data_IF_152340793323
#
_entry.id   IF_152340793323
#
_cell.length_a   1.000
_cell.length_b   1.000
_cell.length_c   1.000
_cell.angle_alpha   90.00
_cell.angle_beta   90.00
_cell.angle_gamma   90.00
#
_symmetry.space_group_name_H-M   'P 1'
#
loop_
_entity.id
_entity.type
_entity.pdbx_description
1 polymer ?
#
# COMPACT_ATOMS: atom_id res chain seq x y z
N UNK A 1 12.19 -9.40 -9.34
CA UNK A 1 10.71 -10.37 -9.35
C UNK A 1 9.82 -9.75 -8.71
N UNK A 2 8.23 -9.74 -8.98
CA UNK A 2 7.74 -9.07 -8.39
C UNK A 2 6.37 -10.23 -7.87
N UNK A 3 6.20 -11.21 -6.78
CA UNK A 3 5.10 -12.01 -6.45
C UNK A 3 3.93 -11.62 -5.36
N UNK A 4 3.16 -11.59 -6.03
CA UNK A 4 1.89 -11.76 -5.15
C UNK A 4 1.70 -12.94 -4.14
N UNK A 5 0.91 -13.27 -3.28
CA UNK A 5 0.92 -14.38 -1.82
C UNK A 5 -0.18 -14.55 -2.00
N UNK A 6 -0.90 -13.68 -1.42
CA UNK A 6 -2.81 -13.39 -0.85
C UNK A 6 -2.88 -12.05 -1.61
N UNK A 7 -4.26 -12.05 -1.54
CA UNK A 7 -4.65 -10.83 -1.91
C UNK A 7 -6.59 -10.74 -1.29
N UNK A 8 -7.42 -10.14 -1.63
CA UNK A 8 -8.64 -10.09 -1.35
C UNK A 8 -9.03 -8.48 -0.70
N UNK A 9 -10.67 -8.92 -0.40
CA UNK A 9 -11.73 -7.60 -0.06
C UNK A 9 -12.64 -8.17 0.90
N UNK A 10 -12.70 -7.27 2.22
CA UNK A 10 -13.10 -7.49 3.42
C UNK A 10 -14.12 -6.24 3.82
N UNK A 11 -15.70 -6.24 3.89
CA UNK A 11 -16.63 -5.53 4.48
C UNK A 11 -16.60 -5.67 5.95
N UNK A 12 -15.69 -4.58 6.65
CA UNK A 12 -15.73 -4.76 8.27
C UNK A 12 -16.28 -4.26 9.11
N UNK A 13 -17.08 -5.43 10.01
CA UNK A 13 -17.90 -5.19 11.26
C UNK A 13 -17.58 -4.00 11.74
N UNK A 14 -18.15 -3.12 12.76
CA UNK A 14 -18.20 -2.10 13.56
C UNK A 14 -17.14 -2.72 14.63
N UNK A 15 -15.64 -2.09 14.70
CA UNK A 15 -14.74 -2.28 15.59
C UNK A 15 -14.28 -3.63 15.35
N UNK A 16 -13.98 -3.60 14.15
CA UNK A 16 -13.61 -5.15 13.39
C UNK A 16 -11.91 -4.93 13.83
N UNK A 17 -11.30 -5.60 14.74
CA UNK A 17 -9.95 -5.82 14.70
C UNK A 17 -9.09 -6.82 14.27
N UNK A 18 -7.94 -6.66 13.30
CA UNK A 18 -6.65 -7.41 13.42
C UNK A 18 -5.59 -7.35 13.94
N UNK A 19 -4.92 -8.00 14.56
CA UNK A 19 -3.61 -7.88 15.06
C UNK A 19 -3.68 -7.79 16.59
N UNK A 20 -2.73 -7.96 17.33
CA UNK A 20 -1.27 -7.48 16.66
C UNK A 20 -0.64 -9.09 15.92
N UNK A 21 0.10 -8.44 15.07
CA UNK A 21 0.36 -9.51 14.00
C UNK A 21 1.46 -8.90 13.31
N UNK A 22 2.10 -9.98 12.73
CA UNK A 22 3.58 -9.53 12.08
C UNK A 22 3.58 -10.65 10.88
N UNK A 23 4.20 -9.65 9.57
CA UNK A 23 3.97 -10.84 8.63
C UNK A 23 5.23 -10.55 7.55
N UNK A 24 5.37 -11.89 7.01
CA UNK A 24 7.01 -11.85 6.46
C UNK A 24 7.22 -11.18 4.59
N UNK A 25 5.87 -10.73 4.35
CA UNK A 25 6.02 -9.84 3.45
C UNK A 25 5.61 -8.61 3.32
N UNK A 26 5.47 -7.59 2.35
CA UNK A 26 4.61 -6.05 2.35
C UNK A 26 3.17 -6.33 2.17
N UNK A 27 2.49 -5.58 2.89
CA UNK A 27 0.93 -6.19 3.07
C UNK A 27 0.10 -4.69 2.69
N UNK A 28 -0.72 -4.60 2.00
CA UNK A 28 -1.06 -3.24 1.61
C UNK A 28 -2.54 -3.13 1.52
N UNK A 29 -3.28 -2.64 2.27
CA UNK A 29 -4.41 -2.15 2.35
C UNK A 29 -5.13 -0.91 2.00
N UNK A 30 -6.03 -0.72 0.71
CA UNK A 30 -6.54 0.48 -0.03
C UNK A 30 -8.24 0.34 0.67
N UNK A 31 -8.14 1.38 1.11
CA UNK A 31 -9.73 1.84 1.88
C UNK A 31 -10.40 2.44 0.60
N UNK A 32 -11.74 1.83 0.71
CA UNK A 32 -13.02 2.06 -0.75
C UNK A 32 -14.10 2.44 0.24
N UNK A 33 -14.23 2.81 1.47
CA UNK A 33 -15.32 3.31 1.94
C UNK A 33 -14.77 3.43 3.91
N UNK A 34 -15.68 4.39 4.30
CA UNK A 34 -15.67 4.05 5.85
C UNK A 34 -14.62 4.58 6.26
N UNK A 35 -14.20 4.09 7.57
CA UNK A 35 -12.89 4.47 8.30
C UNK A 35 -12.00 3.80 9.35
N UNK A 36 -10.91 4.07 10.38
CA UNK A 36 -10.65 3.27 10.94
C UNK A 36 -9.53 4.08 11.56
N UNK A 37 -8.59 3.07 12.01
CA UNK A 37 -7.00 3.63 12.54
C UNK A 37 -6.33 2.31 11.73
N UNK A 38 -4.99 2.50 12.02
CA UNK A 38 -4.01 1.71 11.36
C UNK A 38 -3.03 2.12 13.18
N UNK A 39 -2.21 1.10 13.92
CA UNK A 39 -1.57 1.56 14.40
C UNK A 39 -0.15 0.52 14.52
N UNK A 40 0.80 1.35 14.74
CA UNK A 40 2.48 0.83 14.61
C UNK A 40 3.29 0.99 15.94
N UNK A 41 4.11 -0.03 16.37
CA UNK A 41 4.92 0.32 16.86
C UNK A 41 6.70 1.07 16.59
N UNK A 42 6.87 1.99 16.95
CA UNK A 42 8.43 2.89 16.50
C UNK A 42 9.40 1.89 17.12
N UNK A 43 10.47 1.88 16.64
CA UNK A 43 11.78 1.35 17.43
C UNK A 43 12.15 1.47 18.71
N UNK A 44 11.03 3.04 18.91
CA UNK A 44 11.41 3.10 20.41
C UNK A 44 10.42 2.68 21.25
N UNK A 45 9.44 1.46 20.73
CA UNK A 45 8.43 1.18 21.60
C UNK A 45 7.41 2.00 21.99
N UNK A 46 7.33 3.26 20.86
CA UNK A 46 6.58 4.35 21.06
C UNK A 46 4.78 3.73 19.94
N UNK A 47 3.64 3.78 20.18
CA UNK A 47 2.71 3.43 19.89
C UNK A 47 2.14 4.72 18.91
N UNK A 48 2.29 4.34 17.35
CA UNK A 48 1.74 5.65 16.84
C UNK A 48 0.40 5.29 16.03
N UNK A 49 -0.40 5.86 16.63
CA UNK A 49 -1.91 5.42 15.45
C UNK A 49 -2.26 6.90 14.05
N UNK A 50 -2.20 5.93 12.74
CA UNK A 50 -2.60 6.74 12.06
C UNK A 50 -4.29 6.86 11.66
N UNK A 51 -5.30 7.57 12.08
CA UNK A 51 -6.65 7.85 11.45
C UNK A 51 -7.15 8.14 9.99
N UNK A 52 -7.20 6.90 9.20
CA UNK A 52 -7.76 7.01 7.93
C UNK A 52 -8.86 6.46 7.67
N UNK A 53 -9.17 7.05 6.36
CA UNK A 53 -10.56 6.90 5.72
C UNK A 53 -10.23 6.62 4.16
N UNK A 54 -11.50 6.77 3.78
CA UNK A 54 -11.64 6.34 1.71
C UNK A 54 -11.07 6.75 1.28
N UNK A 55 -10.31 6.07 0.24
CA UNK A 55 -9.38 6.58 -0.67
C UNK A 55 -7.61 6.75 -0.06
N UNK A 56 -7.42 6.83 1.38
CA UNK A 56 -6.42 6.52 1.60
C UNK A 56 -5.73 4.45 1.81
N UNK A 57 -4.62 4.49 2.24
CA UNK A 57 -4.27 3.14 2.38
C UNK A 57 -2.69 3.43 3.08
N UNK A 58 -2.64 1.95 3.85
CA UNK A 58 -1.48 1.89 4.62
C UNK A 58 -0.78 0.72 4.07
N UNK A 59 0.19 0.73 3.92
CA UNK A 59 1.48 -0.12 3.95
C UNK A 59 2.02 -0.82 4.86
N UNK A 60 1.78 -2.52 5.69
CA UNK A 60 2.66 -3.19 6.77
C UNK A 60 4.37 -3.70 5.85
N UNK A 61 5.35 -3.72 6.94
CA UNK A 61 6.39 -3.75 6.07
C UNK A 61 6.81 -5.31 6.70
N UNK A 62 7.54 -6.00 5.74
CA UNK A 62 8.18 -7.03 7.17
C UNK A 62 8.69 -7.01 8.41
N UNK A 63 8.18 -8.07 9.37
CA UNK A 63 8.18 -8.09 10.48
C UNK A 63 7.84 -7.30 11.44
N UNK A 64 7.39 -6.17 10.92
CA UNK A 64 6.71 -5.25 12.14
C UNK A 64 5.68 -5.55 12.34
N UNK A 65 5.44 -5.04 13.91
CA UNK A 65 4.16 -5.39 14.20
C UNK A 65 3.32 -4.44 14.36
N UNK A 66 1.71 -5.12 14.21
CA UNK A 66 0.83 -3.52 13.34
C UNK A 66 -0.33 -4.52 14.14
N UNK A 67 -1.42 -3.06 14.02
CA UNK A 67 -2.81 -3.42 14.68
C UNK A 67 -3.41 -2.35 14.23
N UNK A 68 -4.97 -3.06 13.04
CA UNK A 68 -5.73 -2.06 12.40
C UNK A 68 -7.38 -2.58 13.04
N UNK A 69 -7.75 -1.45 13.41
CA UNK A 69 -8.97 -1.66 13.85
C UNK A 69 -10.40 -0.18 13.17
N UNK A 70 -11.55 -1.01 12.18
CA UNK A 70 -12.65 -0.08 11.74
C UNK A 70 -12.90 0.49 12.77
N UNK A 71 -13.62 1.95 12.33
CA UNK A 71 -14.65 2.78 13.11
C UNK A 71 -15.82 2.20 13.63
N UNK A 72 -16.51 2.37 14.43
CA UNK A 72 -17.37 1.78 15.29
C UNK A 72 -19.02 2.15 14.46
N UNK A 73 -18.70 3.30 13.81
CA UNK A 73 -19.70 3.70 13.46
C UNK A 73 -20.05 3.79 11.59
N UNK A 74 -19.03 4.19 11.32
CA UNK A 74 -18.46 4.20 9.63
C UNK A 74 -17.30 3.12 9.33
N UNK A 75 -17.38 1.93 9.95
CA UNK A 75 -16.45 0.81 9.40
C UNK A 75 -16.07 0.58 7.98
N UNK A 76 -14.98 0.95 8.06
CA UNK A 76 -13.98 0.42 6.63
C UNK A 76 -14.35 -1.01 5.71
N UNK A 77 -14.88 -0.25 4.85
CA UNK A 77 -14.48 -1.24 3.57
C UNK A 77 -12.75 -1.10 2.86
N UNK A 78 -11.97 -2.48 2.30
CA UNK A 78 -10.99 -2.36 2.09
C UNK A 78 -10.52 -3.75 1.04
N UNK A 79 -9.60 -3.10 0.10
CA UNK A 79 -9.24 -4.53 -0.70
C UNK A 79 -7.51 -4.40 -0.34
N UNK A 80 -6.87 -5.43 0.05
CA UNK A 80 -5.65 -5.54 0.36
C UNK A 80 -4.71 -6.86 -0.88
N UNK A 81 -3.80 -6.59 -0.71
CA UNK A 81 -2.20 -7.41 -1.03
C UNK A 81 -1.38 -7.54 -0.50
N UNK A 82 -0.93 -8.97 -0.50
CA UNK A 82 0.86 -9.27 0.26
C UNK A 82 1.29 -9.96 -1.15
N UNK A 83 2.31 -8.90 -0.91
CA UNK A 83 3.44 -9.31 -2.33
C UNK A 83 4.77 -8.91 -1.30
N UNK A 84 5.56 -9.70 -2.91
CA UNK A 84 7.21 -9.25 -1.92
C UNK A 84 7.89 -8.97 -3.60
N UNK A 85 8.92 -8.36 -3.56
CA UNK A 85 9.67 -8.61 -4.48
C UNK A 85 10.88 -7.75 -4.51
N UNK A 86 12.15 -7.93 -5.18
CA UNK A 86 13.31 -7.02 -5.03
C UNK A 86 13.40 -5.75 -5.35
N UNK A 87 12.73 -5.45 -6.33
CA UNK A 87 12.62 -3.96 -6.56
C UNK A 87 11.81 -3.33 -5.85
N UNK A 88 10.94 -3.86 -5.17
CA UNK A 88 9.78 -3.24 -3.76
C UNK A 88 10.48 -2.24 -2.71
N UNK A 89 11.55 -2.50 -2.37
CA UNK A 89 12.16 -1.59 -1.34
C UNK A 89 12.38 -0.11 -2.03
N UNK A 90 12.97 -0.12 -3.09
CA UNK A 90 13.84 0.87 -4.41
C UNK A 90 12.49 1.89 -4.32
N UNK A 91 11.21 1.10 -4.65
CA UNK A 91 10.21 1.79 -5.17
C UNK A 91 9.81 3.11 -3.83
N UNK A 92 9.62 2.16 -2.96
CA UNK A 92 8.93 2.48 -1.53
C UNK A 92 9.97 3.72 -1.47
N UNK A 93 11.52 3.21 -0.81
CA UNK A 93 12.45 4.51 -0.87
C UNK A 93 12.31 5.73 -1.12
N UNK A 94 12.27 5.37 -2.80
CA UNK A 94 12.45 6.90 -3.51
C UNK A 94 11.03 7.69 -3.12
N UNK A 95 9.78 6.99 -2.93
CA UNK A 95 8.51 8.17 -2.57
C UNK A 95 8.85 8.80 -0.94
N UNK A 96 10.02 8.04 -0.05
CA UNK A 96 10.12 8.30 1.16
C UNK A 96 8.61 7.51 2.04
N UNK A 97 8.27 6.31 1.44
CA UNK A 97 7.57 5.81 2.52
C UNK A 97 7.99 4.45 2.70
N UNK A 98 7.97 4.37 3.95
CA UNK A 98 8.51 3.87 5.13
C UNK A 98 7.91 3.20 6.79
N UNK A 99 8.47 2.44 7.69
CA UNK A 99 8.07 1.80 9.01
C UNK A 99 7.76 3.47 9.52
N UNK A 100 8.00 4.34 9.33
CA UNK A 100 7.48 5.64 9.97
C UNK A 100 6.86 6.50 9.35
N UNK A 101 6.61 6.42 7.96
CA UNK A 101 5.39 6.98 7.18
C UNK A 101 5.10 5.56 6.34
N UNK A 102 3.84 4.95 6.63
CA UNK A 102 3.31 3.96 6.01
C UNK A 102 2.06 4.31 5.24
N UNK A 103 1.65 5.30 5.57
CA UNK A 103 -0.13 5.97 4.78
C UNK A 103 0.86 6.33 3.41
N UNK A 104 -0.60 5.42 2.45
CA UNK A 104 -0.36 5.93 0.94
C UNK A 104 -1.31 7.05 0.75
N UNK A 105 -1.70 8.21 0.28
CA UNK A 105 -2.35 9.36 -0.46
C UNK A 105 -2.04 9.35 -1.80
N UNK A 106 -3.00 9.65 -2.40
CA UNK A 106 -3.11 9.77 -3.66
C UNK A 106 -2.73 11.75 -3.76
N UNK A 107 -2.13 12.08 -5.10
CA UNK A 107 -1.71 13.81 -5.40
C UNK A 107 -2.91 14.27 -5.81
N UNK A 108 -3.69 13.30 -6.49
CA UNK A 108 -5.29 13.93 -7.36
C UNK A 108 -6.23 12.96 -7.27
N UNK A 109 -7.28 13.55 -7.37
CA UNK A 109 -8.45 12.65 -7.97
C UNK A 109 -8.63 11.79 -9.01
N UNK A 110 -7.49 11.89 -9.97
CA UNK A 110 -7.31 10.81 -11.01
C UNK A 110 -6.57 9.96 -10.19
N UNK A 111 -5.34 10.38 -9.77
CA UNK A 111 -4.30 8.86 -9.36
C UNK A 111 -5.76 8.42 -8.38
N UNK A 112 -6.46 8.95 -7.53
CA UNK A 112 -7.09 8.21 -6.92
C UNK A 112 -7.95 7.01 -7.48
N UNK A 113 -8.51 7.45 -8.40
CA UNK A 113 -9.34 6.51 -9.38
C UNK A 113 -8.44 5.19 -10.20
N UNK A 114 -7.42 5.95 -10.28
CA UNK A 114 -6.46 4.68 -10.99
C UNK A 114 -5.87 3.86 -10.21
N UNK A 115 -5.63 4.21 -8.61
CA UNK A 115 -5.49 3.41 -7.58
C UNK A 115 -6.71 2.64 -7.49
N UNK A 116 -7.90 2.86 -7.35
CA UNK A 116 -9.09 1.98 -6.91
C UNK A 116 -9.26 1.16 -8.11
N UNK A 117 -8.75 1.59 -9.60
CA UNK A 117 -8.97 0.84 -10.71
C UNK A 117 -8.07 -0.24 -10.55
N UNK A 118 -7.07 0.05 -9.89
CA UNK A 118 -5.97 -1.29 -9.84
C UNK A 118 -5.88 -1.98 -8.79
N UNK A 119 -6.45 -1.72 -7.78
CA UNK A 119 -6.72 -2.63 -6.79
C UNK A 119 -7.78 -3.81 -7.03
N UNK A 120 -8.86 -2.96 -7.93
CA UNK A 120 -10.13 -3.63 -8.20
C UNK A 120 -9.45 -4.99 -9.21
N UNK A 121 -8.33 -4.26 -10.35
CA UNK A 121 -8.72 -5.34 -11.01
C UNK A 121 -8.11 -6.33 -10.56
N UNK A 122 -7.63 -6.72 -8.95
CA UNK A 122 -6.85 -7.89 -8.50
C UNK A 122 -7.80 -8.63 -8.35
N UNK A 123 -9.32 -8.45 -7.82
CA UNK A 123 -10.27 -9.29 -7.78
C UNK A 123 -11.02 -9.62 -9.07
N UNK A 124 -10.86 -9.56 -9.91
CA UNK A 124 -11.38 -9.97 -11.62
C UNK A 124 -10.82 -10.85 -11.43
N UNK A 125 -11.90 -12.14 -10.99
CA UNK A 125 -11.20 -13.63 -11.10
C UNK A 125 -11.75 -14.32 -12.39
N UNK A 126 -12.46 -13.32 -13.36
CA UNK A 126 -13.02 -13.96 -14.54
C UNK A 126 -12.57 -14.99 -15.63
N UNK A 127 -11.24 -14.49 -15.43
CA UNK A 127 -9.63 -15.26 -16.41
C UNK A 127 -8.47 -15.51 -15.51
N UNK A 128 -8.57 -15.62 -14.08
CA UNK A 128 -7.03 -15.50 -13.41
C UNK A 128 -6.26 -16.34 -13.57
N UNK A 129 -5.52 -16.44 -14.84
CA UNK A 129 -4.46 -17.32 -14.70
C UNK A 129 -3.39 -16.72 -13.43
N UNK A 130 -2.66 -17.37 -13.43
CA UNK A 130 -1.11 -16.93 -12.46
C UNK A 130 -0.33 -16.06 -12.87
N UNK A 131 -0.59 -15.87 -14.27
CA UNK A 131 0.08 -14.44 -15.31
C UNK A 131 -0.74 -13.62 -14.72
N UNK A 132 -1.95 -13.49 -14.78
CA UNK A 132 -2.99 -12.51 -14.93
C UNK A 132 -2.31 -11.44 -13.42
N UNK A 133 -2.52 -12.57 -12.23
CA UNK A 133 -1.97 -11.83 -10.96
C UNK A 133 -1.05 -11.46 -10.96
N UNK A 134 -0.04 -11.74 -11.33
CA UNK A 134 1.50 -11.61 -11.26
C UNK A 134 1.71 -9.58 -12.39
N UNK A 135 0.89 -10.03 -13.58
CA UNK A 135 0.89 -8.49 -14.15
C UNK A 135 -0.30 -7.49 -13.43
N UNK A 136 -1.41 -7.75 -13.12
CA UNK A 136 -2.35 -7.08 -11.96
C UNK A 136 -1.03 -6.49 -10.76
N UNK A 137 -0.32 -7.52 -10.24
CA UNK A 137 0.18 -7.01 -9.25
C UNK A 137 1.58 -5.89 -9.85
N UNK A 138 2.05 -5.97 -10.85
CA UNK A 138 2.87 -5.09 -11.62
C UNK A 138 1.74 -3.66 -11.63
N UNK A 139 1.00 -3.71 -12.01
CA UNK A 139 0.01 -2.58 -12.36
C UNK A 139 -0.08 -1.83 -11.15
N UNK A 140 -0.46 -2.84 -9.85
CA UNK A 140 -0.59 -2.01 -8.80
C UNK A 140 0.31 -0.90 -8.31
N UNK A 141 1.74 -1.96 -8.19
CA UNK A 141 3.05 -0.88 -8.11
C UNK A 141 3.11 -0.20 -8.91
N UNK A 142 3.04 0.18 -10.31
CA UNK A 142 3.22 0.86 -10.90
C UNK A 142 2.28 2.16 -10.61
N UNK A 143 0.72 2.04 -10.47
CA UNK A 143 -0.27 2.54 -9.96
C UNK A 143 0.40 3.76 -8.31
N UNK A 144 0.85 3.00 -7.52
CA UNK A 144 0.91 3.17 -6.40
C UNK A 144 2.03 4.00 -6.44
N UNK A 145 3.60 3.79 -7.45
CA UNK A 145 4.52 5.17 -8.15
C UNK A 145 4.30 5.91 -8.28
N UNK A 146 3.18 5.84 -9.40
CA UNK A 146 2.91 7.33 -9.68
C UNK A 146 1.71 7.94 -8.81
N UNK A 147 0.68 7.04 -8.28
CA UNK A 147 -0.04 8.09 -7.93
C UNK A 147 0.21 8.32 -6.29
N UNK A 148 1.15 8.18 -5.80
CA UNK A 148 1.62 8.12 -3.95
C UNK A 148 1.90 9.55 -3.99
N UNK A 149 1.58 10.51 -2.79
CA UNK A 149 2.29 11.62 -2.86
C UNK A 149 3.65 11.68 -2.03
N UNK A 150 4.61 11.29 -2.20
CA UNK A 150 6.09 11.45 -1.99
C UNK A 150 6.26 12.16 -0.90
N UNK A 151 7.03 11.47 0.17
CA UNK A 151 7.16 11.92 1.49
C UNK A 151 8.60 12.79 1.58
N UNK A 152 9.32 12.60 0.71
CA UNK A 152 10.52 13.25 0.19
C UNK A 152 10.11 15.02 -0.93
N UNK A 153 9.21 15.08 -1.07
CA UNK A 153 8.47 15.72 -2.10
C UNK A 153 9.28 17.22 -1.69
N UNK A 154 9.43 17.59 -0.44
CA UNK A 154 9.60 19.14 0.18
C UNK A 154 11.08 19.32 -0.42
N UNK A 155 12.15 18.21 -1.15
CA UNK A 155 13.63 18.68 -0.86
C UNK A 155 13.96 19.10 -1.94
N UNK A 156 13.45 17.62 -3.14
CA UNK A 156 14.14 18.16 -4.35
C UNK A 156 12.60 17.97 -5.44
N UNK A 157 12.82 19.21 -6.50
CA UNK A 157 12.28 19.00 -7.67
C UNK A 157 13.19 18.23 -8.58
N UNK A 158 12.57 17.34 -8.68
CA UNK A 158 13.19 16.49 -9.99
C UNK A 158 13.02 14.87 -9.84
N UNK A 159 11.84 14.49 -10.11
CA UNK A 159 11.19 13.13 -10.66
C UNK A 159 11.28 12.99 -11.89
N UNK A 160 12.39 13.67 -12.80
CA UNK A 160 12.83 13.25 -13.92
C UNK A 160 14.20 12.35 -13.86
N UNK A 161 14.76 11.72 -12.95
CA UNK A 161 15.83 10.97 -12.89
C UNK A 161 15.55 9.99 -12.67
N UNK A 162 14.53 9.53 -12.22
CA UNK A 162 14.13 8.01 -11.53
C UNK A 162 14.56 6.67 -13.14
N UNK A 163 13.96 6.95 -14.09
CA UNK A 163 13.96 5.71 -15.24
C UNK A 163 15.94 6.31 -15.95
N UNK A 164 16.13 7.35 -15.82
CA UNK A 164 17.40 7.12 -16.57
C UNK A 164 18.66 6.76 -15.49
N UNK A 165 18.70 7.11 -14.60
CA UNK A 165 19.61 6.58 -13.27
C UNK A 165 20.02 5.01 -13.27
N UNK A 166 18.74 4.41 -13.57
CA UNK A 166 18.87 2.67 -13.10
C UNK A 166 19.19 2.04 -14.32
N UNK A 167 18.66 3.00 -15.59
CA UNK A 167 19.20 2.47 -17.00
C UNK A 167 20.80 2.51 -17.58
N UNK A 168 21.21 3.52 -16.42
CA UNK A 168 22.42 3.73 -16.57
C UNK A 168 23.57 2.58 -15.59
N UNK A 169 23.05 2.01 -15.01
CA UNK A 169 23.43 1.30 -13.60
C UNK A 169 23.95 -0.06 -13.95
N UNK A 170 22.70 -0.18 -15.84
CA UNK A 170 23.30 -1.93 -16.26
C UNK A 170 24.42 -1.61 -17.46
N UNK A 171 24.57 -0.60 -17.70
CA UNK A 171 25.89 -0.58 -18.65
C UNK A 171 27.44 -0.39 -18.07
#
# INVERSE_FOLDING_TARGET
DLMPYQYGREVCAPAHAFGPARRSHYLFHYILSGSGVFTTISDEGERIDYPLHAHEGFLIFPTQITTYIADMADPWEYIWIEFDGVQVKSVLDNLGVSTAHPVYRAHDEAAREDMAASMRALLDERDASPFALVADTYRFIDGFARSCIPYRAAQTGKLDGFYVDEALAYI
#
